data_IF_410962619258
#
_entry.id   IF_410962619258
#
_cell.length_a   1.000
_cell.length_b   1.000
_cell.length_c   1.000
_cell.angle_alpha   90.00
_cell.angle_beta   90.00
_cell.angle_gamma   90.00
#
_symmetry.space_group_name_H-M   'P 1'
#
loop_
_entity.id
_entity.type
_entity.pdbx_description
1 polymer ?
#
# COMPACT_ATOMS: atom_id res chain seq x y z
N UNK A 1 11.27 5.37 -27.05
CA UNK A 1 10.72 4.17 -26.51
C UNK A 1 11.40 3.77 -24.82
N UNK A 2 12.34 4.00 -25.05
CA UNK A 2 13.03 3.24 -23.43
C UNK A 2 13.18 4.28 -22.57
N UNK A 3 12.70 6.02 -22.82
CA UNK A 3 12.92 7.08 -21.47
C UNK A 3 11.93 6.76 -21.43
N UNK A 4 10.70 6.40 -22.01
CA UNK A 4 8.84 6.54 -21.15
C UNK A 4 8.68 5.71 -20.14
N UNK A 5 9.36 4.16 -20.66
CA UNK A 5 9.10 3.31 -19.92
C UNK A 5 10.10 3.57 -18.26
N UNK A 6 11.40 4.28 -18.74
CA UNK A 6 11.98 4.37 -17.34
C UNK A 6 11.59 5.47 -16.13
N UNK A 7 11.15 6.55 -16.95
CA UNK A 7 10.10 7.12 -16.19
C UNK A 7 9.19 6.75 -15.32
N UNK A 8 8.12 5.97 -16.38
CA UNK A 8 6.92 4.75 -15.71
C UNK A 8 7.25 4.04 -14.27
N UNK A 9 8.86 3.40 -14.82
CA UNK A 9 9.58 2.63 -13.52
C UNK A 9 10.17 3.46 -12.33
N UNK A 10 10.40 4.57 -12.41
CA UNK A 10 10.89 5.71 -11.89
C UNK A 10 9.46 6.62 -10.63
N UNK A 11 8.17 6.86 -11.48
CA UNK A 11 6.72 6.85 -10.67
C UNK A 11 6.49 5.76 -10.07
N UNK A 12 6.48 4.45 -10.08
CA UNK A 12 6.30 3.07 -9.58
C UNK A 12 7.08 3.38 -8.30
N UNK A 13 8.13 3.50 -8.34
CA UNK A 13 8.96 3.41 -7.49
C UNK A 13 9.40 4.19 -6.49
N UNK A 14 9.29 5.71 -6.89
CA UNK A 14 8.39 6.70 -5.76
C UNK A 14 7.21 6.82 -5.46
N UNK A 15 6.04 5.99 -5.84
CA UNK A 15 4.78 5.88 -5.12
C UNK A 15 4.93 4.83 -4.33
N UNK A 16 5.92 3.46 -4.53
CA UNK A 16 6.11 2.85 -3.45
C UNK A 16 6.77 2.83 -2.49
N UNK A 17 7.78 4.37 -2.41
CA UNK A 17 8.10 4.79 -0.92
C UNK A 17 7.86 5.66 -0.65
N UNK A 18 6.74 6.54 -1.54
CA UNK A 18 5.38 7.48 -0.65
C UNK A 18 4.58 6.32 0.17
N UNK A 19 4.20 5.83 -0.32
CA UNK A 19 2.88 4.54 0.13
C UNK A 19 3.53 4.63 1.91
N UNK A 20 5.31 3.66 1.51
CA UNK A 20 5.36 2.98 2.72
C UNK A 20 5.93 4.15 3.58
N UNK A 21 6.41 5.44 3.30
CA UNK A 21 6.13 6.39 4.71
C UNK A 21 4.88 6.96 4.62
N UNK A 22 3.75 7.12 4.27
CA UNK A 22 2.48 7.14 4.99
C UNK A 22 2.26 6.24 5.60
N UNK A 23 2.71 5.19 5.48
CA UNK A 23 2.22 4.02 6.43
C UNK A 23 3.00 3.78 7.74
N UNK A 24 4.46 4.31 7.50
CA UNK A 24 5.08 4.57 8.82
C UNK A 24 4.96 5.76 9.88
N UNK A 25 4.50 6.71 9.12
CA UNK A 25 3.58 7.97 9.89
C UNK A 25 2.25 7.11 10.23
N UNK A 26 1.52 6.76 9.86
CA UNK A 26 0.20 6.33 10.17
C UNK A 26 0.80 5.50 11.33
N UNK A 27 1.28 4.23 11.16
CA UNK A 27 1.64 3.56 12.43
C UNK A 27 2.34 4.07 13.49
N UNK A 28 2.84 4.85 13.57
CA UNK A 28 3.36 5.86 14.57
C UNK A 28 2.44 7.23 15.05
N UNK A 29 1.82 7.19 14.31
CA UNK A 29 0.26 7.82 15.00
C UNK A 29 -0.49 7.21 16.06
N UNK A 30 -1.10 5.44 15.14
CA UNK A 30 -1.39 4.85 15.49
C UNK A 30 -1.10 4.19 17.41
N UNK A 31 0.19 4.09 17.34
CA UNK A 31 1.26 3.77 18.38
C UNK A 31 1.27 4.61 19.58
N UNK A 32 0.86 6.16 19.25
CA UNK A 32 0.63 7.20 20.36
C UNK A 32 -0.76 6.85 20.83
N UNK A 33 -1.68 6.54 20.07
CA UNK A 33 -3.12 6.48 20.09
C UNK A 33 -3.22 5.31 21.04
N UNK A 34 -2.41 4.21 21.21
CA UNK A 34 -2.79 3.05 21.56
C UNK A 34 -2.01 2.68 23.07
N UNK A 35 -1.16 3.63 23.25
CA UNK A 35 -0.37 4.34 24.46
C UNK A 35 -1.57 4.56 25.39
N UNK A 36 -2.56 5.20 25.06
CA UNK A 36 -3.15 5.90 26.09
C UNK A 36 -4.89 5.29 26.06
N UNK A 37 -4.95 4.33 25.56
CA UNK A 37 -6.57 3.47 24.98
C UNK A 37 -6.34 2.25 24.99
N UNK A 38 -7.17 1.67 26.02
CA UNK A 38 -7.53 -0.16 26.10
C UNK A 38 -8.28 -0.22 24.71
N UNK A 39 -7.67 -0.84 24.01
CA UNK A 39 -7.84 -1.65 22.67
C UNK A 39 -7.69 -3.25 22.90
N UNK A 40 -9.10 -3.87 22.45
CA UNK A 40 -8.87 -5.25 22.47
C UNK A 40 -8.09 -5.72 21.26
N UNK A 41 -7.09 -6.77 21.46
CA UNK A 41 -6.13 -7.51 20.26
C UNK A 41 -7.12 -7.30 18.54
N UNK A 42 -8.25 -8.03 18.61
CA UNK A 42 -8.63 -7.46 17.34
C UNK A 42 -9.03 -6.25 16.71
N UNK A 43 -9.14 -5.15 17.50
CA UNK A 43 -8.97 -4.07 16.71
C UNK A 43 -7.90 -3.58 16.33
N UNK A 44 -6.18 -3.71 16.54
CA UNK A 44 -5.29 -3.39 16.61
C UNK A 44 -5.08 -3.79 14.77
N UNK A 45 -5.74 -5.32 14.68
CA UNK A 45 -5.48 -5.58 13.01
C UNK A 45 -6.38 -5.15 12.29
N UNK A 46 -7.57 -4.46 12.82
CA UNK A 46 -8.02 -3.86 11.71
C UNK A 46 -7.88 -2.23 11.17
N UNK A 47 -7.36 -2.14 12.56
CA UNK A 47 -6.75 -0.46 12.80
C UNK A 47 -5.62 -0.28 11.54
N UNK A 48 -4.55 -1.72 11.57
CA UNK A 48 -3.85 -1.85 10.55
C UNK A 48 -3.73 -2.18 9.02
N UNK A 49 -4.90 -2.77 8.72
CA UNK A 49 -5.93 -3.08 7.44
C UNK A 49 -6.30 -1.86 6.93
N UNK A 50 -6.30 -0.82 8.07
CA UNK A 50 -7.22 0.53 7.58
C UNK A 50 -6.17 1.41 7.32
N UNK A 51 -5.17 1.29 7.66
CA UNK A 51 -3.36 2.09 7.49
C UNK A 51 -3.48 1.52 6.12
N UNK A 52 -3.43 0.22 6.10
CA UNK A 52 -2.73 -0.63 4.77
C UNK A 52 -3.49 0.42 2.97
N UNK A 53 -4.81 0.02 3.43
CA UNK A 53 -5.86 0.62 2.82
C UNK A 53 -5.79 2.51 2.37
N UNK A 54 -5.92 2.90 3.16
CA UNK A 54 -5.13 4.69 3.06
C UNK A 54 -3.93 4.81 2.27
N UNK A 55 -2.54 4.53 2.70
CA UNK A 55 -1.40 4.37 2.06
C UNK A 55 -0.98 3.63 0.49
N UNK A 56 -2.05 2.44 0.39
CA UNK A 56 -1.98 2.42 -1.21
C UNK A 56 -2.31 3.19 -1.57
N UNK A 57 -4.10 3.51 -1.09
CA UNK A 57 -5.09 4.70 -2.09
C UNK A 57 -3.65 5.71 -2.33
N UNK A 58 -3.32 6.61 -1.31
CA UNK A 58 -2.48 7.76 -1.73
C UNK A 58 -0.85 7.51 -2.85
N UNK A 59 -0.63 6.32 -2.35
CA UNK A 59 0.63 6.43 -3.36
C UNK A 59 -0.23 5.44 -4.88
N UNK A 60 -0.98 4.92 -4.93
CA UNK A 60 -1.82 4.73 -5.99
C UNK A 60 -2.09 6.02 -7.04
N UNK A 61 -2.77 7.01 -6.36
CA UNK A 61 -3.49 8.18 -6.51
C UNK A 61 -1.92 9.29 -7.61
N UNK A 62 -0.94 9.13 -6.18
CA UNK A 62 0.19 9.56 -6.97
C UNK A 62 0.84 9.16 -7.89
N UNK A 63 0.71 7.63 -7.72
CA UNK A 63 1.69 7.25 -9.19
C UNK A 63 0.63 7.48 -10.34
N UNK A 64 -0.98 7.36 -10.45
CA UNK A 64 -1.53 7.50 -11.29
C UNK A 64 -1.89 8.92 -11.71
N UNK A 65 -1.78 9.96 -10.97
CA UNK A 65 -1.17 11.30 -11.74
C UNK A 65 -0.19 11.86 -12.29
N UNK A 66 0.80 11.10 -12.10
CA UNK A 66 2.39 11.10 -12.50
C UNK A 66 2.89 10.54 -13.74
N UNK A 67 2.46 9.18 -14.09
CA UNK A 67 2.17 8.34 -15.29
C UNK A 67 1.13 9.18 -16.18
N UNK A 68 -0.31 9.26 -15.85
CA UNK A 68 -1.29 10.13 -16.78
C UNK A 68 -1.79 8.91 -17.86
N UNK A 69 -1.75 7.60 -17.59
CA UNK A 69 -2.41 6.75 -18.34
C UNK A 69 -2.30 5.58 -17.70
N UNK A 70 -3.43 4.80 -17.92
CA UNK A 70 -3.78 3.48 -17.25
C UNK A 70 -4.09 3.50 -15.96
N UNK A 71 -4.50 4.24 -15.01
CA UNK A 71 -4.68 4.18 -13.36
C UNK A 71 -4.61 3.27 -13.16
N UNK A 72 -5.74 2.05 -13.30
CA UNK A 72 -6.40 0.52 -13.10
C UNK A 72 -5.04 -0.14 -13.06
N UNK A 73 -4.38 -0.14 -14.38
CA UNK A 73 -3.01 -0.91 -14.08
C UNK A 73 -1.96 -0.60 -13.30
N UNK A 74 -1.59 0.55 -13.32
CA UNK A 74 -0.86 1.26 -12.11
C UNK A 74 -1.07 1.35 -10.82
N UNK A 75 -2.33 1.49 -10.28
CA UNK A 75 -2.33 1.72 -9.37
C UNK A 75 -2.72 -0.02 -8.64
N UNK A 76 -3.03 -1.18 -9.39
CA UNK A 76 -2.91 -2.22 -8.87
C UNK A 76 -1.20 -2.94 -8.85
N UNK A 77 -0.67 -2.27 -9.73
CA UNK A 77 1.28 -2.97 -9.86
C UNK A 77 1.35 -2.58 -8.41
N UNK A 78 0.71 -1.00 -8.15
CA UNK A 78 1.61 -0.52 -6.94
C UNK A 78 1.02 -1.39 -5.78
N UNK A 79 -0.35 -1.57 -5.40
CA UNK A 79 -0.63 -2.24 -4.65
C UNK A 79 -0.12 -3.84 -4.37
N UNK A 80 0.28 -4.62 -5.59
CA UNK A 80 0.73 -5.61 -5.17
C UNK A 80 2.07 -5.51 -4.95
N UNK A 81 3.00 -4.77 -5.52
CA UNK A 81 4.32 -4.20 -5.09
C UNK A 81 4.37 -3.84 -3.69
N UNK A 82 3.53 -3.06 -3.04
CA UNK A 82 3.40 -2.70 -1.87
C UNK A 82 3.24 -4.18 -0.87
N UNK A 83 2.41 -4.80 -1.39
CA UNK A 83 1.72 -6.15 -0.61
C UNK A 83 3.43 -7.54 -0.65
N UNK A 84 4.01 -7.55 -1.66
CA UNK A 84 5.34 -8.12 -1.73
C UNK A 84 6.08 -7.16 -0.64
N UNK A 85 6.37 -6.07 -0.69
CA UNK A 85 7.34 -5.49 0.67
C UNK A 85 6.71 -5.86 1.53
N UNK A 86 5.60 -5.84 2.01
CA UNK A 86 5.08 -6.26 3.53
C UNK A 86 5.13 -7.32 3.41
N UNK A 87 5.29 -8.65 3.14
CA UNK A 87 5.49 -9.94 3.04
C UNK A 87 6.97 -10.07 3.06
N UNK A 88 7.78 -9.23 2.68
CA UNK A 88 9.76 -9.15 2.40
C UNK A 88 9.57 -8.60 4.13
N UNK A 89 9.10 -7.63 4.69
CA UNK A 89 9.39 -7.56 5.96
C UNK A 89 8.66 -8.50 7.06
N UNK A 90 7.62 -9.29 6.74
CA UNK A 90 7.13 -10.01 7.71
C UNK A 90 8.25 -11.04 7.83
N UNK A 91 8.72 -11.55 6.62
CA UNK A 91 9.58 -12.33 6.54
C UNK A 91 11.12 -12.55 7.12
N UNK A 92 11.28 -11.19 6.74
CA UNK A 92 12.64 -10.30 7.76
C UNK A 92 12.24 -10.77 9.19
N UNK A 93 11.44 -10.23 10.07
CA UNK A 93 11.32 -9.36 11.14
C UNK A 93 10.91 -10.56 12.35
N UNK A 94 9.51 -11.42 11.30
CA UNK A 94 8.27 -12.25 11.99
C UNK A 94 8.37 -13.53 11.69
N UNK A 95 9.55 -14.46 12.08
CA UNK A 95 9.45 -16.28 12.22
C UNK A 95 8.61 -16.42 12.61
N UNK A 96 8.12 -17.49 12.23
CA UNK A 96 8.23 -18.29 11.13
C UNK A 96 7.06 -17.44 10.15
N UNK A 97 7.45 -17.48 8.46
CA UNK A 97 6.30 -16.61 7.51
C UNK A 97 5.32 -17.87 7.67
N UNK A 98 3.79 -18.05 7.92
CA UNK A 98 2.85 -19.09 7.44
C UNK A 98 2.07 -18.21 6.80
N UNK A 99 1.18 -19.18 5.76
CA UNK A 99 0.57 -18.59 4.20
C UNK A 99 -0.43 -18.91 4.94
N UNK A 100 -1.71 -17.70 5.11
CA UNK A 100 -3.01 -18.05 5.75
C UNK A 100 -3.93 -17.59 4.87
N UNK A 101 -5.38 -17.44 4.95
CA UNK A 101 -6.22 -16.89 4.86
C UNK A 101 -6.78 -15.63 4.66
N UNK A 102 -5.97 -15.32 6.15
CA UNK A 102 -5.44 -13.50 6.28
C UNK A 102 -4.72 -12.89 5.38
N UNK A 103 -3.73 -13.85 5.08
CA UNK A 103 -2.69 -13.23 4.12
C UNK A 103 -2.80 -13.22 2.51
N UNK A 104 -3.46 -14.39 1.73
CA UNK A 104 -4.72 -14.34 0.56
C UNK A 104 -5.33 -12.85 0.55
N UNK A 105 -6.03 -12.94 1.69
CA UNK A 105 -7.41 -11.44 1.89
C UNK A 105 -6.58 -10.45 1.64
N UNK A 106 -5.42 -10.11 2.45
CA UNK A 106 -4.62 -8.65 2.66
C UNK A 106 -4.21 -8.42 0.98
N UNK A 107 -3.54 -9.97 -0.12
CA UNK A 107 -3.18 -9.55 -1.35
C UNK A 107 -4.58 -9.17 -2.55
N UNK A 108 -5.55 -9.75 -1.99
CA UNK A 108 -6.49 -9.78 -3.12
C UNK A 108 -7.04 -7.89 -2.70
N UNK A 109 -7.38 -7.47 -1.12
CA UNK A 109 -7.51 -6.23 -0.93
C UNK A 109 -6.28 -5.24 -1.20
N UNK A 110 -4.99 -5.18 -1.61
CA UNK A 110 -4.12 -4.35 -1.81
C UNK A 110 -4.43 -4.54 -3.30
N UNK A 111 -4.44 -5.17 -4.43
CA UNK A 111 -5.10 -4.74 -5.23
C UNK A 111 -6.03 -4.41 -5.85
N UNK A 112 -6.79 -4.41 -5.23
CA UNK A 112 -8.32 -4.12 -5.25
C UNK A 112 -8.10 -2.64 -4.59
N UNK A 113 -8.07 -2.35 -3.65
CA UNK A 113 -7.73 -0.81 -3.60
C UNK A 113 -6.79 -0.19 -3.96
N UNK A 114 -5.92 -1.06 -4.70
CA UNK A 114 -4.56 -0.58 -5.83
C UNK A 114 -5.26 0.17 -6.61
N UNK A 115 -6.09 -0.93 -7.29
CA UNK A 115 -7.01 -0.39 -8.55
C UNK A 115 -7.67 0.83 -8.23
N UNK A 116 -8.40 0.64 -7.29
CA UNK A 116 -9.61 1.94 -7.19
C UNK A 116 -8.80 2.81 -7.00
N UNK A 117 -7.71 3.08 -6.48
CA UNK A 117 -7.02 4.30 -5.98
C UNK A 117 -6.05 5.46 -6.74
N UNK A 118 -5.77 4.21 -8.43
CA UNK A 118 -4.96 4.25 -9.52
C UNK A 118 -6.60 5.04 -10.37
N UNK A 119 -7.41 4.49 -9.88
CA UNK A 119 -8.37 4.78 -11.43
C UNK A 119 -8.83 6.16 -10.50
N UNK A 120 -9.42 6.46 -9.41
CA UNK A 120 -9.45 7.58 -8.54
C UNK A 120 -8.57 8.88 -9.17
N UNK A 121 -6.92 8.45 -8.93
CA UNK A 121 -5.64 9.36 -9.62
C UNK A 121 -5.53 9.74 -10.85
N UNK A 122 -6.54 9.04 -11.60
CA UNK A 122 -6.02 9.08 -13.33
C UNK A 122 -7.56 10.17 -13.73
N UNK A 123 -8.06 10.22 -12.94
CA UNK A 123 -9.64 11.01 -13.05
C UNK A 123 -9.18 12.63 -12.62
N UNK A 124 -8.61 12.61 -11.62
CA UNK A 124 -8.40 13.74 -11.08
C UNK A 124 -7.06 14.89 -11.64
N UNK A 125 -6.48 14.08 -12.45
CA UNK A 125 -5.66 14.67 -13.43
C UNK A 125 -5.99 15.63 -14.46
#
# INVERSE_FOLDING_TARGET
MKEKVLNHMIYLFKGLIFSMGITILLLFILSLILLYTPFKESNISLLNTIVMIISITIGSIYVSINIGENGWINGGILGILYFLMLILLNYLFLKPFLIDIYLIGKLVLSLVIGIIGGIIGINLK
#
